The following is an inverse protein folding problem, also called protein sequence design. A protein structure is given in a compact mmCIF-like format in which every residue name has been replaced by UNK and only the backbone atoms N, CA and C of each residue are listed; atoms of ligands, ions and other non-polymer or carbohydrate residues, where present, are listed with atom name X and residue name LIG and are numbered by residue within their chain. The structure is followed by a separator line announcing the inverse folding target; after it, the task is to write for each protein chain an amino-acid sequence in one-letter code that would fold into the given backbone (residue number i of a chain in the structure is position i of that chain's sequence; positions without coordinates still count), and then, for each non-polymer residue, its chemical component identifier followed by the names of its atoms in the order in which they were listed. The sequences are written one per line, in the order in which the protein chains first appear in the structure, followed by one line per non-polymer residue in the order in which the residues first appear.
data_IF_056786285233
#
_entry.id   IF_056786285233
#
_cell.length_a   1.000
_cell.length_b   1.000
_cell.length_c   1.000
_cell.angle_alpha   90.00
_cell.angle_beta   90.00
_cell.angle_gamma   90.00
#
_symmetry.space_group_name_H-M   'P 1'
#
loop_
_entity.id
_entity.type
_entity.pdbx_description
1 polymer ?
#
# COMPACT_ATOMS: atom_id res chain seq x y z
N UNK A 1 11.97 17.74 -2.82
CA UNK A 1 11.75 17.95 -1.21
C UNK A 1 11.53 16.41 -1.08
N UNK A 2 12.77 15.70 -0.50
CA UNK A 2 12.59 13.84 -0.01
C UNK A 2 11.68 13.83 1.07
N UNK A 3 10.91 13.97 1.55
CA UNK A 3 9.87 14.18 2.83
C UNK A 3 10.22 12.93 3.73
N UNK A 4 11.09 13.69 4.78
CA UNK A 4 11.59 13.12 6.21
C UNK A 4 10.82 12.66 7.09
N UNK A 5 10.05 11.13 7.16
CA UNK A 5 9.45 10.56 8.12
C UNK A 5 9.42 11.39 9.20
N UNK A 6 8.41 11.97 10.17
CA UNK A 6 8.48 12.67 11.25
C UNK A 6 8.66 11.80 12.47
N UNK A 7 9.80 11.78 13.40
CA UNK A 7 10.27 11.17 14.62
C UNK A 7 9.14 10.12 15.25
N UNK A 8 8.17 10.14 14.84
CA UNK A 8 7.02 10.04 15.76
C UNK A 8 6.15 8.58 15.09
N UNK A 9 6.84 7.08 14.74
CA UNK A 9 6.77 6.06 14.10
C UNK A 9 5.47 5.72 14.56
N UNK A 10 4.39 5.18 13.60
CA UNK A 10 2.86 4.23 14.26
C UNK A 10 3.82 3.15 14.97
N UNK A 11 4.31 3.41 16.76
CA UNK A 11 4.51 2.20 17.18
C UNK A 11 3.49 1.41 17.33
N UNK A 12 2.20 0.73 16.80
CA UNK A 12 1.12 -0.17 16.68
C UNK A 12 1.56 -1.28 15.92
N UNK A 13 1.78 -2.20 16.26
CA UNK A 13 2.47 -3.57 15.67
C UNK A 13 1.52 -3.90 14.46
N UNK A 14 2.27 -4.52 13.23
CA UNK A 14 1.58 -4.07 11.54
C UNK A 14 0.65 -5.16 11.79
N UNK A 15 -0.52 -5.13 11.62
CA UNK A 15 -1.67 -5.99 11.51
C UNK A 15 -1.58 -7.29 10.54
N UNK A 16 -2.20 -8.34 10.93
CA UNK A 16 -2.19 -9.32 10.27
C UNK A 16 -3.58 -9.10 8.84
N UNK A 17 -2.99 -9.13 7.81
CA UNK A 17 -4.00 -9.16 6.66
C UNK A 17 -4.00 -10.29 5.59
N UNK A 18 -5.34 -10.74 5.96
CA UNK A 18 -6.04 -12.05 4.96
C UNK A 18 -5.58 -11.17 3.34
N UNK A 19 -4.52 -11.39 2.50
CA UNK A 19 -4.43 -11.62 0.78
C UNK A 19 -5.48 -12.15 0.47
N UNK A 20 -6.45 -11.74 0.20
CA UNK A 20 -7.31 -12.09 -1.22
C UNK A 20 -6.73 -12.06 -2.53
N UNK A 21 -6.25 -13.35 -3.33
CA UNK A 21 -5.82 -13.57 -4.67
C UNK A 21 -6.64 -13.52 -5.92
N UNK A 22 -7.24 -12.68 -7.22
CA UNK A 22 -7.77 -13.56 -7.71
C UNK A 22 -7.24 -14.58 -8.50
N UNK A 23 -7.92 -15.63 -8.63
CA UNK A 23 -7.37 -17.40 -9.29
C UNK A 23 -6.10 -16.93 -9.86
N UNK A 24 -6.61 -16.23 -10.87
CA UNK A 24 -5.63 -16.07 -12.14
C UNK A 24 -3.89 -15.54 -12.03
N UNK A 25 -4.16 -15.33 -10.45
CA UNK A 25 -2.55 -14.75 -10.09
C UNK A 25 -1.93 -15.23 -9.00
N UNK A 26 -2.94 -16.71 -8.69
CA UNK A 26 -2.11 -17.20 -7.35
C UNK A 26 -0.76 -18.09 -7.74
N UNK A 27 -0.58 -18.10 -8.80
CA UNK A 27 0.95 -18.72 -8.86
C UNK A 27 2.25 -17.43 -9.55
N UNK A 28 1.87 -15.99 -9.27
CA UNK A 28 2.45 -15.32 -10.08
C UNK A 28 3.91 -14.79 -9.07
N UNK A 29 5.21 -15.04 -9.74
CA UNK A 29 6.37 -14.39 -9.02
C UNK A 29 6.21 -13.50 -8.89
N UNK A 30 6.04 -12.59 -7.45
CA UNK A 30 5.96 -11.30 -7.23
C UNK A 30 7.13 -10.25 -6.94
N UNK A 31 8.24 -11.28 -7.62
CA UNK A 31 9.61 -10.77 -7.65
C UNK A 31 9.92 -9.51 -8.44
N UNK A 32 8.86 -9.42 -9.78
CA UNK A 32 9.79 -8.49 -10.67
C UNK A 32 8.62 -7.33 -10.28
N UNK A 33 7.88 -7.59 -9.73
CA UNK A 33 6.92 -6.56 -8.90
C UNK A 33 7.21 -5.05 -8.41
N UNK A 34 7.67 -4.20 -8.60
CA UNK A 34 8.42 -2.66 -8.63
C UNK A 34 7.64 -1.59 -7.71
N UNK A 35 6.62 -2.07 -7.88
CA UNK A 35 5.58 -0.68 -7.19
C UNK A 35 3.99 -1.31 -6.99
N UNK A 36 3.67 -1.13 -6.13
CA UNK A 36 2.39 -1.28 -5.09
C UNK A 36 1.60 -0.47 -4.90
N UNK A 37 0.32 -0.25 -5.34
CA UNK A 37 -1.02 1.28 -5.36
C UNK A 37 -1.33 0.05 -3.96
N UNK A 38 -1.87 1.18 -3.13
CA UNK A 38 -3.13 0.70 -1.96
C UNK A 38 -4.10 2.02 -2.61
N UNK A 39 -5.28 1.09 -2.87
CA UNK A 39 -6.48 2.55 -3.07
C UNK A 39 -7.56 2.15 -2.18
N UNK A 40 -8.33 3.52 -2.18
CA UNK A 40 -9.06 3.57 -1.06
C UNK A 40 -10.27 4.19 -1.21
N UNK A 41 -11.62 3.23 -1.65
CA UNK A 41 -12.76 3.81 -2.04
C UNK A 41 -13.17 4.73 -0.91
N UNK A 42 -13.83 6.35 -0.96
CA UNK A 42 -15.14 6.38 -0.01
C UNK A 42 -14.32 7.19 1.16
N UNK A 43 -13.29 7.00 1.17
CA UNK A 43 -12.28 7.75 2.80
C UNK A 43 -12.19 6.20 3.41
N UNK A 44 -12.37 5.08 2.89
CA UNK A 44 -12.19 3.99 3.75
C UNK A 44 -10.64 3.84 4.75
N UNK A 45 -10.05 4.67 3.78
CA UNK A 45 -8.54 4.66 4.88
C UNK A 45 -8.69 5.47 6.27
N UNK A 46 -9.78 6.06 6.21
CA UNK A 46 -9.95 6.49 7.50
C UNK A 46 -10.64 5.46 8.61
N UNK A 47 -11.55 4.48 8.10
CA UNK A 47 -12.19 3.26 8.57
C UNK A 47 -10.74 1.97 9.28
N UNK A 48 -10.18 2.39 8.55
CA UNK A 48 -8.84 0.95 8.34
C UNK A 48 -7.87 1.64 9.58
N UNK A 49 -7.94 2.99 9.62
CA UNK A 49 -7.20 3.84 10.68
C UNK A 49 -7.57 3.55 12.30
N UNK A 50 -8.44 3.60 12.11
CA UNK A 50 -9.40 3.52 13.34
C UNK A 50 -9.75 2.24 13.70
N UNK A 51 -9.56 1.43 12.96
CA UNK A 51 -9.63 0.35 13.70
C UNK A 51 -8.38 -0.20 14.04
N UNK A 52 -7.33 -0.31 13.33
CA UNK A 52 -5.47 -0.66 13.56
C UNK A 52 -5.27 0.04 14.62
N UNK A 53 -5.37 1.11 14.39
CA UNK A 53 -4.12 1.97 15.45
C UNK A 53 -5.80 3.00 17.26
N UNK A 54 -6.17 2.33 17.11
CA UNK A 54 -7.96 2.60 17.97
C UNK A 54 -7.38 4.15 18.40
N UNK A 55 -6.73 5.29 17.50
CA UNK A 55 -6.62 6.14 17.31
C UNK A 55 -7.21 6.66 16.42
N UNK A 56 -8.53 7.98 16.55
CA UNK A 56 -8.88 7.98 15.55
C UNK A 56 -8.14 9.02 14.06
N UNK A 57 -8.54 9.34 13.00
CA UNK A 57 -7.92 10.16 11.89
C UNK A 57 -7.99 11.23 12.32
N UNK A 58 -6.05 11.45 12.22
CA UNK A 58 -5.57 12.75 12.23
C UNK A 58 -5.03 13.39 11.13
N UNK A 59 -5.87 14.24 10.40
CA UNK A 59 -5.19 14.98 9.72
C UNK A 59 -3.43 15.35 9.52
N UNK A 60 -3.19 15.73 10.36
CA UNK A 60 -1.85 16.03 10.63
C UNK A 60 -0.89 14.74 10.46
N UNK A 61 -1.35 13.37 11.05
CA UNK A 61 -0.71 12.26 10.97
C UNK A 61 -0.43 11.42 9.75
N UNK A 62 -0.83 12.34 8.32
CA UNK A 62 -1.40 11.64 6.84
C UNK A 62 -0.18 10.71 6.58
N UNK A 63 1.14 11.41 7.01
CA UNK A 63 2.23 10.60 6.12
C UNK A 63 2.52 9.65 7.38
N UNK A 64 2.53 9.26 8.47
CA UNK A 64 2.76 8.08 9.26
C UNK A 64 1.46 7.10 9.07
N UNK A 65 0.12 7.55 8.63
CA UNK A 65 -0.59 6.75 7.99
C UNK A 65 -0.22 5.81 6.61
N UNK A 66 0.51 6.71 5.74
CA UNK A 66 0.49 6.34 4.46
C UNK A 66 1.95 5.17 5.27
N UNK A 67 3.02 5.59 5.87
CA UNK A 67 4.18 4.25 6.03
C UNK A 67 3.60 3.23 7.00
N UNK A 68 2.73 3.38 7.78
CA UNK A 68 2.01 2.39 8.42
C UNK A 68 1.52 1.00 7.45
N UNK A 69 0.38 1.91 6.47
CA UNK A 69 -0.33 1.17 5.14
C UNK A 69 1.21 0.43 4.14
N UNK A 70 2.23 1.47 3.92
CA UNK A 70 3.27 0.61 3.85
C UNK A 70 3.95 -0.55 4.33
N UNK A 71 4.06 -0.38 5.31
CA UNK A 71 4.77 -1.22 6.22
C UNK A 71 3.51 -2.53 6.44
N UNK A 72 2.68 -2.62 6.65
CA UNK A 72 1.21 -3.68 6.55
C UNK A 72 1.05 -4.56 5.26
N UNK A 73 1.18 -3.43 3.92
CA UNK A 73 1.49 -4.46 2.64
C UNK A 73 2.79 -4.91 2.74
N UNK A 74 3.88 -4.38 3.06
CA UNK A 74 5.00 -4.81 2.94
C UNK A 74 5.42 -6.29 3.85
N UNK A 75 4.59 -6.39 4.91
CA UNK A 75 4.83 -7.36 6.16
C UNK A 75 3.49 -8.75 5.22
N UNK A 76 2.64 -8.21 4.56
CA UNK A 76 1.64 -9.25 4.33
C UNK A 76 2.44 -10.14 3.03
N UNK A 77 3.00 -9.30 1.84
CA UNK A 77 3.61 -9.71 0.48
C UNK A 77 5.09 -10.38 0.74
N UNK A 78 5.95 -10.35 1.82
CA UNK A 78 7.09 -10.46 1.63
C UNK A 78 7.61 -10.77 2.80
N UNK A 79 6.93 -10.82 4.18
CA UNK A 79 6.97 -11.24 5.62
C UNK A 79 8.19 -10.22 6.38
N UNK A 80 8.56 -9.05 5.32
CA UNK A 80 9.26 -7.60 5.85
C UNK A 80 8.71 -6.48 5.62
N UNK A 81 8.49 -5.86 6.60
CA UNK A 81 7.49 -4.48 6.94
C UNK A 81 8.34 -2.85 6.54
N UNK A 82 9.85 -3.36 5.72
CA UNK A 82 10.62 -2.69 5.07
C UNK A 82 10.70 -2.71 3.75
N UNK A 83 10.52 -3.56 3.02
CA UNK A 83 10.51 -3.90 1.89
C UNK A 83 9.53 -3.09 0.68
N UNK A 84 8.66 -2.25 1.44
CA UNK A 84 8.15 -1.28 0.08
C UNK A 84 8.27 -0.07 1.49
N UNK A 85 8.56 0.99 0.55
CA UNK A 85 8.82 2.12 1.15
C UNK A 85 7.68 3.32 0.12
N UNK A 86 6.98 4.26 0.99
CA UNK A 86 6.42 5.35 0.18
C UNK A 86 6.88 6.45 -0.56
N UNK A 87 6.12 5.99 -1.93
CA UNK A 87 6.51 7.08 -2.40
C UNK A 87 5.53 8.47 -3.50
N UNK A 88 4.46 8.14 -3.50
CA UNK A 88 3.93 8.90 -3.62
C UNK A 88 2.11 8.91 -3.26
N UNK A 89 1.86 9.89 -3.33
CA UNK A 89 0.06 9.17 -2.50
C UNK A 89 -1.10 10.92 -3.59
N UNK A 90 -2.35 10.19 -3.75
CA UNK A 90 -2.60 11.10 -4.80
C UNK A 90 -3.72 11.35 -4.28
N UNK A 91 -5.40 11.83 -4.97
CA UNK A 91 -6.79 11.70 -4.80
C UNK A 91 -6.96 11.83 -6.47
N UNK A 92 -7.60 10.70 -6.82
CA UNK A 92 -8.59 11.18 -8.07
C UNK A 92 -9.89 11.26 -7.72
N UNK A 93 -10.86 11.97 -7.97
CA UNK A 93 -12.31 11.97 -7.70
C UNK A 93 -12.41 11.41 -6.30
N UNK A 94 -12.91 10.20 -5.51
CA UNK A 94 -13.25 10.20 -4.54
C UNK A 94 -12.49 8.40 -4.07
N UNK A 95 -11.10 8.36 -4.85
CA UNK A 95 -10.67 7.44 -4.29
C UNK A 95 -9.34 8.26 -3.92
N UNK A 96 -8.78 7.55 -2.77
CA UNK A 96 -7.23 8.02 -2.14
C UNK A 96 -6.65 6.75 -2.63
N UNK A 97 -5.62 7.07 -3.03
CA UNK A 97 -4.06 6.38 -3.52
C UNK A 97 -2.84 6.66 -2.97
N UNK A 98 -2.46 5.29 -2.34
CA UNK A 98 -0.97 5.46 -1.90
C UNK A 98 -0.38 4.14 -2.46
N UNK A 99 0.91 4.94 -3.09
CA UNK A 99 1.97 4.46 -4.03
C UNK A 99 3.10 4.05 -2.93
N UNK A 100 3.46 3.06 -3.35
CA UNK A 100 4.64 2.07 -2.65
C UNK A 100 5.92 1.90 -3.68
N UNK A 101 7.30 1.89 -3.22
CA UNK A 101 7.82 1.58 -3.80
C UNK A 101 8.93 0.22 -3.29
N UNK A 102 9.32 -0.88 -4.49
CA UNK A 102 10.24 -2.02 -3.55
C UNK A 102 10.87 -1.28 -3.44
N UNK A 103 12.01 -1.41 -2.33
CA UNK A 103 13.18 -1.21 -2.11
C UNK A 103 14.24 -1.93 -2.29
N UNK A 104 13.88 -3.22 -2.44
CA UNK A 104 15.34 -4.30 -3.24
C UNK A 104 15.25 -3.99 -5.12
N UNK A 105 14.80 -3.18 -5.22
CA UNK A 105 14.42 -3.34 -6.62
C UNK A 105 15.33 -2.26 -7.28
N UNK A 106 16.43 -1.97 -7.29
CA UNK A 106 17.30 -0.67 -7.72
C UNK A 106 17.66 -0.17 -9.13
N UNK A 107 17.37 -1.07 -9.83
CA UNK A 107 17.53 -1.66 -11.28
C UNK A 107 17.35 -0.04 -12.46
N UNK A 108 17.63 -0.08 -13.28
CA UNK A 108 17.17 1.81 -13.73
C UNK A 108 15.84 1.13 -14.57
N UNK A 109 14.35 1.60 -14.43
CA UNK A 109 13.56 1.33 -15.05
C UNK A 109 13.41 1.92 -16.53
N UNK A 110 13.22 0.31 -17.79
CA UNK A 110 13.11 0.87 -18.74
C UNK A 110 11.76 0.10 -19.00
N UNK A 111 11.44 0.51 -19.96
CA UNK A 111 9.65 0.39 -20.64
C UNK A 111 8.75 0.05 -19.96
N UNK A 112 8.01 -1.06 -19.85
CA UNK A 112 7.16 -1.28 -18.99
C UNK A 112 7.28 -1.81 -17.48
N UNK A 113 5.99 -1.82 -16.61
CA UNK A 113 6.41 -2.26 -15.28
C UNK A 113 5.40 -3.07 -14.84
N UNK A 114 5.47 -3.80 -13.76
CA UNK A 114 4.78 -4.50 -13.32
C UNK A 114 4.32 -4.71 -11.89
N UNK A 115 3.02 -3.71 -11.26
CA UNK A 115 2.35 -2.98 -10.49
C UNK A 115 1.57 -3.97 -9.81
N UNK A 116 1.40 -3.68 -8.75
CA UNK A 116 0.45 -4.80 -7.96
C UNK A 116 -0.44 -3.69 -7.87
N UNK A 117 -1.97 -3.45 -7.74
CA UNK A 117 -3.13 -2.71 -7.27
C UNK A 117 -3.69 -4.03 -5.80
N UNK A 118 -3.85 -3.00 -4.71
CA UNK A 118 -4.37 -3.86 -3.43
C UNK A 118 -5.51 -2.56 -2.73
N UNK A 119 -6.12 -3.22 -2.82
CA UNK A 119 -7.66 -2.73 -2.97
C UNK A 119 -8.33 -3.62 -1.07
N UNK A 120 -8.20 -2.77 0.00
CA UNK A 120 -8.46 -2.93 1.00
C UNK A 120 -9.96 -2.95 1.04
N UNK A 121 -10.56 -4.01 1.99
CA UNK A 121 -11.93 -4.20 2.27
C UNK A 121 -12.28 -3.31 3.47
N UNK A 122 -13.64 -3.21 3.74
CA UNK A 122 -14.05 -2.58 4.74
C UNK A 122 -13.39 -3.21 6.08
N UNK A 123 -13.58 -2.34 7.06
CA UNK A 123 -12.45 -3.66 8.40
C UNK A 123 -14.09 -4.29 8.88
N UNK A 124 -13.99 -5.16 9.90
CA UNK A 124 -14.91 -6.44 10.18
C UNK A 124 -14.52 -6.50 11.26
N UNK A 125 -14.94 -6.07 13.04
CA UNK A 125 -14.79 -6.30 14.02
C UNK A 125 -13.99 -7.34 14.47
N UNK A 126 -13.32 -8.41 14.72
CA UNK A 126 -13.56 -9.63 15.18
C UNK A 126 -12.67 -10.02 14.95
N UNK A 127 -12.14 -9.47 13.15
CA UNK A 127 -11.52 -10.31 11.90
C UNK A 127 -10.28 -9.87 11.20
N UNK A 128 -9.30 -10.22 10.75
CA UNK A 128 -7.88 -9.68 10.14
C UNK A 128 -8.87 -8.95 8.96
N UNK A 129 -7.91 -7.74 8.70
CA UNK A 129 -8.04 -7.40 7.43
C UNK A 129 -8.20 -8.21 6.47
N UNK A 130 -8.77 -7.55 5.29
CA UNK A 130 -8.65 -8.21 4.23
C UNK A 130 -8.44 -7.34 3.04
N UNK A 131 -7.12 -7.65 2.24
CA UNK A 131 -6.78 -6.66 1.07
C UNK A 131 -7.30 -7.66 -0.38
N UNK A 132 -8.12 -7.25 -1.27
CA UNK A 132 -7.97 -7.98 -2.46
C UNK A 132 -6.52 -6.98 -3.22
N UNK A 133 -5.92 -7.77 -4.39
CA UNK A 133 -5.22 -7.95 -5.06
C UNK A 133 -5.25 -8.18 -6.08
N UNK A 134 -4.76 -7.37 -7.59
CA UNK A 134 -4.57 -7.97 -8.53
C UNK A 134 -2.82 -7.29 -9.48
N UNK A 135 -2.52 -7.88 -9.99
CA UNK A 135 -1.39 -7.81 -10.80
C UNK A 135 -2.32 -6.59 -12.38
N UNK A 136 -1.90 -5.88 -12.20
CA UNK A 136 -1.59 -4.65 -13.40
C UNK A 136 -0.49 -4.63 -14.13
N UNK A 137 -0.48 -5.97 -15.61
CA UNK A 137 0.56 -5.76 -16.27
C UNK A 137 0.85 -4.27 -17.28
N UNK A 138 1.78 -3.48 -17.73
CA UNK A 138 1.83 -2.96 -18.64
C UNK A 138 1.63 -1.43 -18.44
N UNK A 139 1.99 -0.80 -16.93
CA UNK A 139 1.84 0.61 -16.50
C UNK A 139 3.35 1.04 -17.17
N UNK A 140 3.20 2.27 -17.72
CA UNK A 140 4.19 3.16 -17.45
C UNK A 140 4.58 3.69 -16.10
N UNK A 141 6.00 4.12 -16.25
CA UNK A 141 6.59 4.30 -15.05
C UNK A 141 5.82 6.20 -15.12
N UNK A 142 5.46 6.73 -16.11
CA UNK A 142 4.84 8.12 -16.40
C UNK A 142 3.81 7.80 -16.14
N UNK A 143 2.90 7.54 -15.94
CA UNK A 143 1.33 6.82 -15.60
C UNK A 143 1.32 6.25 -13.85
N UNK A 144 2.62 5.83 -13.47
CA UNK A 144 2.46 6.18 -11.95
C UNK A 144 2.56 7.95 -11.28
N UNK A 145 3.71 8.27 -12.09
CA UNK A 145 3.96 9.58 -11.66
C UNK A 145 2.75 10.17 -11.44
N UNK A 146 1.61 9.85 -12.71
CA UNK A 146 0.77 11.23 -12.79
C UNK A 146 -0.43 10.75 -11.78
N UNK A 147 -0.66 9.75 -11.04
CA UNK A 147 -1.50 9.32 -9.73
C UNK A 147 -1.36 10.17 -8.48
#
# INVERSE_FOLDING_TARGET
MEPTLPADTITAPVPEIDLIVEDQYHDLVLSDTRYFIAQFPDRRLNSIMEFCTSIGFNPNQTLLFRDFIGRTISQAFFGDELQLQWFKAGQIRNMDYITFRNVQRTEPLVGTIQVIVVDFLEPVPGQNLKAVWKLVPGITLQSVREL
#
